data_IF_438942034661
#
_entry.id   IF_438942034661
#
_cell.length_a   1.000
_cell.length_b   1.000
_cell.length_c   1.000
_cell.angle_alpha   90.00
_cell.angle_beta   90.00
_cell.angle_gamma   90.00
#
_symmetry.space_group_name_H-M   'P 1'
#
loop_
_entity.id
_entity.type
_entity.pdbx_description
1 polymer ?
#
# COMPACT_ATOMS: atom_id res chain seq x y z
N UNK A 1 -0.47 29.03 2.41
CA UNK A 1 0.45 27.78 3.10
C UNK A 1 -0.15 26.70 2.16
N UNK A 2 0.48 26.04 1.34
CA UNK A 2 0.03 24.78 1.02
C UNK A 2 -0.67 23.58 2.06
N UNK A 3 -1.55 23.22 2.29
CA UNK A 3 -1.73 22.29 3.37
C UNK A 3 -0.90 21.19 3.53
N UNK A 4 -0.50 20.72 4.56
CA UNK A 4 0.64 19.90 4.24
C UNK A 4 -0.18 18.78 3.92
N UNK A 5 -0.19 18.15 3.25
CA UNK A 5 -0.96 17.20 2.28
C UNK A 5 -0.62 16.08 3.57
N UNK A 6 -1.43 15.66 4.42
CA UNK A 6 -1.84 14.56 5.25
C UNK A 6 -1.09 13.26 4.19
N UNK A 7 -0.45 12.54 4.81
CA UNK A 7 0.06 11.32 4.01
C UNK A 7 -0.70 10.10 4.46
N UNK A 8 -1.24 9.55 3.32
CA UNK A 8 -1.85 8.42 3.98
C UNK A 8 -1.64 6.89 4.35
N UNK A 9 -1.66 6.20 5.11
CA UNK A 9 -1.29 5.12 5.67
C UNK A 9 -0.60 4.65 4.58
N UNK A 10 -0.68 4.15 3.79
CA UNK A 10 -0.08 3.15 2.69
C UNK A 10 1.14 4.40 2.34
N UNK A 11 1.35 5.64 1.39
CA UNK A 11 2.13 6.57 2.14
C UNK A 11 3.49 6.51 2.74
N UNK A 12 2.91 6.55 3.85
CA UNK A 12 4.05 6.36 4.90
C UNK A 12 4.52 4.98 5.37
N UNK A 13 3.85 3.80 5.02
CA UNK A 13 4.23 2.64 4.79
C UNK A 13 5.43 2.61 4.01
N UNK A 14 4.76 2.54 2.47
CA UNK A 14 6.08 2.64 1.69
C UNK A 14 7.04 3.53 1.80
N UNK A 15 6.88 4.76 2.34
CA UNK A 15 8.03 5.40 2.38
C UNK A 15 8.89 5.02 3.61
N UNK A 16 8.63 4.11 4.22
CA UNK A 16 8.81 3.23 5.29
C UNK A 16 9.81 2.25 5.17
N UNK A 17 9.41 1.50 3.98
CA UNK A 17 10.02 0.17 3.01
C UNK A 17 10.90 0.90 2.62
N UNK A 18 11.16 1.59 1.61
CA UNK A 18 12.08 2.62 1.08
C UNK A 18 13.23 2.98 1.76
N UNK A 19 12.67 3.32 2.71
CA UNK A 19 14.14 3.63 3.50
C UNK A 19 14.54 2.84 3.70
N UNK A 20 14.52 1.73 4.29
CA UNK A 20 14.65 0.12 4.79
C UNK A 20 15.24 -0.33 3.49
N UNK A 21 15.50 -0.12 2.66
CA UNK A 21 16.26 -0.54 0.77
C UNK A 21 15.22 -1.71 0.52
N UNK A 22 13.82 -1.76 1.04
CA UNK A 22 13.05 -2.85 0.56
C UNK A 22 12.89 -2.93 -0.53
N UNK A 23 13.53 -4.26 -1.46
CA UNK A 23 12.69 -5.03 -3.24
C UNK A 23 11.75 -3.92 -3.63
N UNK A 24 10.54 -4.54 -2.75
CA UNK A 24 8.99 -4.57 -2.78
C UNK A 24 8.33 -4.86 -1.27
N UNK A 25 7.10 -3.60 -1.68
CA UNK A 25 6.02 -4.38 -0.96
C UNK A 25 4.77 -4.49 -1.32
N UNK A 26 4.04 -5.54 -0.24
CA UNK A 26 3.00 -6.17 -0.52
C UNK A 26 1.83 -5.65 0.34
N UNK A 27 0.61 -5.53 -0.10
CA UNK A 27 -0.84 -5.57 0.47
C UNK A 27 -1.28 -6.84 0.88
N UNK A 28 -1.29 -7.42 1.68
CA UNK A 28 -1.98 -8.73 1.61
C UNK A 28 -3.04 -9.10 2.34
N UNK A 29 -4.47 -9.34 1.64
CA UNK A 29 -5.57 -9.11 2.50
C UNK A 29 -5.59 -10.43 3.63
N UNK A 30 -6.51 -10.33 4.41
CA UNK A 30 -6.55 -11.12 5.61
C UNK A 30 -7.64 -11.17 5.72
N UNK A 31 -8.01 -12.64 6.59
CA UNK A 31 -9.77 -13.44 6.62
C UNK A 31 -10.82 -12.38 7.27
N UNK A 32 -10.14 -11.69 8.19
CA UNK A 32 -10.96 -10.15 8.65
C UNK A 32 -11.26 -8.88 7.75
N UNK A 33 -10.56 -8.96 6.52
CA UNK A 33 -10.85 -8.09 5.75
C UNK A 33 -9.90 -6.94 6.20
N UNK A 34 -8.45 -6.98 6.78
CA UNK A 34 -7.32 -6.53 7.23
C UNK A 34 -6.78 -6.48 5.94
N UNK A 35 -5.53 -5.61 5.69
CA UNK A 35 -4.55 -5.46 4.76
C UNK A 35 -3.14 -5.53 5.45
N UNK A 36 -2.31 -6.67 5.85
CA UNK A 36 -1.14 -6.91 6.03
C UNK A 36 0.35 -6.62 5.18
N UNK A 37 1.03 -5.09 5.70
CA UNK A 37 1.95 -4.66 4.96
C UNK A 37 3.24 -5.61 5.09
N UNK A 38 3.66 -5.89 3.96
CA UNK A 38 4.99 -6.77 4.10
C UNK A 38 6.09 -5.79 2.95
N UNK A 39 7.08 -5.99 3.76
CA UNK A 39 8.58 -5.45 3.07
C UNK A 39 9.29 -6.63 2.80
N UNK A 40 9.68 -6.70 1.21
CA UNK A 40 11.01 -7.46 1.43
C UNK A 40 12.33 -6.66 1.21
N UNK A 41 13.44 -6.78 2.20
CA UNK A 41 14.41 -6.45 2.89
C UNK A 41 15.60 -7.59 2.34
N UNK A 42 16.38 -7.83 1.60
CA UNK A 42 17.31 -8.46 0.87
C UNK A 42 16.84 -10.15 0.81
N UNK A 43 15.81 -9.54 0.69
CA UNK A 43 14.71 -11.20 0.17
C UNK A 43 14.45 -11.79 1.02
N UNK A 44 14.22 -11.19 2.42
CA UNK A 44 13.45 -11.36 3.67
C UNK A 44 12.41 -10.70 3.27
N UNK A 45 11.26 -11.58 3.83
CA UNK A 45 9.43 -11.01 4.18
C UNK A 45 9.44 -10.87 5.65
N UNK A 46 8.97 -9.53 5.54
CA UNK A 46 8.79 -9.52 6.94
C UNK A 46 7.71 -8.51 7.24
N UNK A 47 6.27 -8.50 8.07
CA UNK A 47 5.35 -7.56 8.13
C UNK A 47 6.19 -6.34 8.70
N UNK A 48 5.64 -5.51 8.14
CA UNK A 48 5.98 -3.83 8.62
C UNK A 48 4.64 -3.14 9.02
N UNK A 49 3.62 -3.44 9.03
CA UNK A 49 2.53 -3.07 9.43
C UNK A 49 1.18 -3.41 9.15
N UNK A 50 -0.46 -2.93 9.52
CA UNK A 50 -1.25 -3.58 9.13
C UNK A 50 -2.02 -2.52 9.02
N UNK A 51 -3.34 -2.14 8.07
CA UNK A 51 -4.06 -1.30 7.64
C UNK A 51 -5.27 -1.89 8.12
N UNK A 52 -6.45 -1.68 9.42
CA UNK A 52 -7.59 -2.57 9.49
C UNK A 52 -8.51 -2.09 8.41
N UNK A 53 -9.71 -3.22 8.36
CA UNK A 53 -10.61 -3.64 7.66
C UNK A 53 -11.40 -2.25 7.01
N UNK A 54 -11.67 -1.06 7.82
CA UNK A 54 -11.97 -0.02 7.74
C UNK A 54 -11.26 1.03 6.81
N UNK A 55 -10.11 0.76 6.64
CA UNK A 55 -9.07 1.62 5.50
C UNK A 55 -8.61 0.71 4.42
N UNK A 56 -8.60 -0.60 4.53
CA UNK A 56 -8.09 -1.27 3.08
C UNK A 56 -8.74 -0.90 2.34
N UNK A 57 -9.89 -0.58 1.85
CA UNK A 57 -10.04 0.14 0.15
C UNK A 57 -9.64 1.38 0.12
N UNK A 58 -9.79 2.38 1.16
CA UNK A 58 -8.96 3.41 0.53
C UNK A 58 -7.25 3.26 0.47
N UNK A 59 -6.92 2.18 1.06
CA UNK A 59 -5.44 2.25 0.92
C UNK A 59 -5.05 1.64 -0.45
N UNK A 60 -6.04 0.73 -0.76
CA UNK A 60 -5.94 -0.01 -2.51
C UNK A 60 -6.58 1.50 -3.58
N UNK A 61 -7.67 2.27 -3.15
CA UNK A 61 -7.72 3.19 -4.04
C UNK A 61 -6.62 4.44 -4.84
N UNK A 62 -6.13 4.33 -2.93
CA UNK A 62 -4.91 5.98 -3.01
C UNK A 62 -3.69 4.93 -3.83
N UNK A 63 -3.12 4.02 -3.55
CA UNK A 63 -2.69 3.22 -4.62
C UNK A 63 -2.97 3.33 -6.09
N UNK A 64 -3.82 2.55 -6.42
CA UNK A 64 -4.12 3.10 -8.09
C UNK A 64 -4.52 4.22 -8.63
N UNK A 65 -5.17 5.18 -7.09
CA UNK A 65 -4.73 6.97 -8.06
C UNK A 65 -3.47 7.45 -8.56
N UNK A 66 -2.65 6.91 -7.00
CA UNK A 66 -1.73 6.92 -7.65
C UNK A 66 -0.20 6.92 -8.68
N UNK A 67 -1.25 5.76 -9.22
CA UNK A 67 -0.41 4.81 -10.30
C UNK A 67 -1.03 5.00 -11.79
N UNK A 68 -2.55 5.89 -11.58
CA UNK A 68 -3.06 6.49 -12.67
C UNK A 68 -4.22 5.54 -13.04
N UNK A 69 -4.61 4.12 -11.94
CA UNK A 69 -5.28 3.19 -12.76
C UNK A 69 -6.59 3.76 -11.93
N UNK A 70 -7.44 2.84 -12.81
CA UNK A 70 -9.31 2.52 -12.35
C UNK A 70 -9.15 2.22 -11.03
N UNK A 71 -9.72 3.08 -9.92
CA UNK A 71 -10.45 2.50 -8.94
C UNK A 71 -11.23 1.60 -8.95
N UNK A 72 -12.33 1.51 -9.76
CA UNK A 72 -13.74 1.03 -9.49
C UNK A 72 -13.65 -0.47 -10.03
N UNK A 73 -12.26 -0.54 -10.92
CA UNK A 73 -12.08 -2.06 -11.67
C UNK A 73 -11.73 -2.59 -10.27
N UNK A 74 -11.98 -4.07 -9.76
CA UNK A 74 -11.74 -4.97 -8.97
C UNK A 74 -11.70 -6.12 -9.25
N UNK A 75 -11.89 -6.26 -10.17
CA UNK A 75 -12.01 -7.86 -10.43
C UNK A 75 -11.35 -8.54 -11.86
N UNK A 76 -10.14 -7.49 -12.27
CA UNK A 76 -8.85 -8.22 -12.54
C UNK A 76 -7.79 -7.35 -12.54
N UNK A 77 -6.94 -8.01 -12.68
CA UNK A 77 -5.02 -7.67 -12.51
C UNK A 77 -5.20 -6.34 -13.54
N UNK A 78 -3.90 -5.14 -12.53
CA UNK A 78 -3.53 -4.20 -13.14
C UNK A 78 -2.08 -3.78 -13.16
N UNK A 79 -1.90 -3.06 -14.39
CA UNK A 79 -0.31 -2.77 -14.06
C UNK A 79 -0.04 -1.39 -14.48
N UNK A 80 0.73 -0.67 -12.88
CA UNK A 80 0.71 0.84 -13.58
C UNK A 80 2.13 1.16 -13.25
N UNK A 81 2.19 2.71 -12.70
CA UNK A 81 3.72 2.86 -12.66
C UNK A 81 3.40 4.42 -11.97
N UNK A 82 4.27 5.00 -10.91
CA UNK A 82 4.75 6.26 -10.22
C UNK A 82 5.89 6.71 -10.57
#
# INVERSE_FOLDING_TARGET
MPAAIERSPVEILIGQAARAGASDVGLDPDDDGALNVVARVDGVRTTIGRIPAAGAAAAIARLKALASLPSYITDEPQDGRL
#
